data_IF_585906220106
#
_entry.id   IF_585906220106
#
_cell.length_a   1.000
_cell.length_b   1.000
_cell.length_c   1.000
_cell.angle_alpha   90.00
_cell.angle_beta   90.00
_cell.angle_gamma   90.00
#
_symmetry.space_group_name_H-M   'P 1'
#
loop_
_entity.id
_entity.type
_entity.pdbx_description
1 polymer ?
#
# COMPACT_ATOMS: atom_id res chain seq x y z
N UNK A 1 -8.45 7.70 -17.69
CA UNK A 1 -7.46 7.59 -16.52
C UNK A 1 -6.73 8.50 -16.01
N UNK A 2 -5.94 8.41 -15.08
CA UNK A 2 -4.90 9.56 -14.36
C UNK A 2 -4.15 10.09 -15.59
N UNK A 3 -3.54 9.47 -16.61
CA UNK A 3 -2.68 9.44 -17.91
C UNK A 3 -2.74 9.92 -18.97
N UNK A 4 -4.11 9.06 -19.53
CA UNK A 4 -4.61 9.26 -20.60
C UNK A 4 -5.64 10.51 -20.53
N UNK A 5 -6.40 11.22 -19.43
CA UNK A 5 -6.21 12.60 -19.04
C UNK A 5 -5.41 13.65 -19.50
N UNK A 6 -4.56 13.20 -20.79
CA UNK A 6 -3.43 14.20 -21.14
C UNK A 6 -3.94 15.53 -21.28
N UNK A 7 -4.95 15.87 -20.97
CA UNK A 7 -5.47 17.35 -20.72
C UNK A 7 -6.13 17.44 -19.29
N UNK A 8 -5.30 16.73 -17.97
CA UNK A 8 -5.78 17.56 -17.15
C UNK A 8 -4.92 18.89 -17.29
N UNK A 9 -5.78 19.68 -17.79
CA UNK A 9 -5.93 21.02 -17.71
C UNK A 9 -5.72 21.28 -16.11
N UNK A 10 -4.83 21.43 -15.52
CA UNK A 10 -4.90 22.02 -14.14
C UNK A 10 -5.42 23.23 -14.29
N UNK A 11 -5.69 23.78 -15.16
CA UNK A 11 -7.46 24.99 -15.15
C UNK A 11 -8.57 24.01 -14.93
N UNK A 12 -9.36 23.46 -13.45
CA UNK A 12 -10.54 22.65 -13.66
C UNK A 12 -10.78 21.62 -13.07
N UNK A 13 -10.34 21.55 -11.28
CA UNK A 13 -10.58 22.30 -10.44
C UNK A 13 -10.07 23.97 -10.21
N UNK A 14 -10.77 24.76 -11.11
CA UNK A 14 -9.98 26.17 -11.01
C UNK A 14 -8.86 26.52 -10.38
N UNK A 15 -7.36 26.71 -11.74
CA UNK A 15 -6.29 27.34 -11.78
C UNK A 15 -5.76 26.93 -10.00
N UNK A 16 -5.96 25.02 -9.51
CA UNK A 16 -5.51 25.46 -8.22
C UNK A 16 -4.22 24.05 -8.71
N UNK A 17 -2.87 24.58 -8.22
CA UNK A 17 -2.08 24.02 -8.00
C UNK A 17 -2.29 22.42 -6.76
N UNK A 18 -2.52 21.51 -7.36
CA UNK A 18 -3.10 20.59 -6.33
C UNK A 18 -2.19 20.51 -4.99
N UNK A 19 -2.66 21.31 -3.90
CA UNK A 19 -1.88 21.52 -2.44
C UNK A 19 -1.67 19.92 -2.16
N UNK A 20 -2.97 19.77 -1.65
CA UNK A 20 -2.89 17.78 -1.08
C UNK A 20 -2.96 16.82 -2.32
N UNK A 21 -4.33 16.16 -2.51
CA UNK A 21 -4.21 15.05 -3.05
C UNK A 21 -5.48 14.73 -3.53
N UNK A 22 -5.82 14.45 -5.24
CA UNK A 22 -6.95 14.07 -5.89
C UNK A 22 -7.32 12.08 -6.18
N UNK A 23 -7.94 11.95 -5.97
CA UNK A 23 -7.89 10.57 -6.07
C UNK A 23 -9.15 9.91 -7.16
N UNK A 24 -8.91 9.26 -8.18
CA UNK A 24 -9.86 9.01 -9.08
C UNK A 24 -10.21 7.22 -8.70
N UNK A 25 -11.51 7.27 -7.86
CA UNK A 25 -12.11 6.26 -7.94
C UNK A 25 -13.23 6.07 -9.01
N UNK A 26 -13.09 4.55 -8.94
CA UNK A 26 -14.22 3.62 -9.95
C UNK A 26 -14.37 2.28 -9.55
N UNK A 27 -15.73 1.65 -9.54
CA UNK A 27 -15.51 0.59 -9.50
C UNK A 27 -16.39 -0.26 -10.57
N UNK A 28 -15.34 -1.07 -11.25
CA UNK A 28 -15.66 -1.64 -12.50
C UNK A 28 -14.88 -3.11 -12.35
N UNK A 29 -15.31 -3.56 -13.77
CA UNK A 29 -14.81 -5.24 -13.48
C UNK A 29 -13.30 -5.40 -13.87
N UNK A 30 -12.30 -5.63 -13.25
CA UNK A 30 -11.54 -5.72 -13.10
C UNK A 30 -10.86 -7.22 -13.50
N UNK A 31 -10.72 -8.63 -12.59
CA UNK A 31 -10.35 -9.93 -13.22
C UNK A 31 -11.61 -10.80 -12.84
N UNK A 32 -12.78 -10.38 -12.37
CA UNK A 32 -13.57 -11.44 -12.13
C UNK A 32 -13.44 -12.06 -10.30
N UNK A 33 -14.73 -12.74 -9.65
CA UNK A 33 -14.86 -12.91 -8.53
C UNK A 33 -13.10 -13.37 -8.38
N UNK A 34 -12.67 -12.96 -6.63
CA UNK A 34 -11.82 -14.02 -5.75
C UNK A 34 -10.48 -13.43 -6.06
N UNK A 35 -10.15 -13.03 -7.02
CA UNK A 35 -8.74 -12.63 -7.90
C UNK A 35 -8.71 -11.36 -6.92
N UNK A 36 -8.44 -10.19 -7.90
CA UNK A 36 -7.97 -8.64 -7.82
C UNK A 36 -9.03 -7.94 -6.74
N UNK A 37 -8.99 -7.97 -5.91
CA UNK A 37 -10.23 -7.32 -4.94
C UNK A 37 -10.46 -5.94 -4.71
N UNK A 38 -9.01 -5.00 -5.30
CA UNK A 38 -9.19 -3.70 -5.60
C UNK A 38 -7.60 -3.45 -5.80
N UNK A 39 -7.49 -2.23 -6.50
CA UNK A 39 -6.28 -1.94 -6.94
C UNK A 39 -6.43 -0.28 -7.10
N UNK A 40 -4.71 -0.39 -6.89
CA UNK A 40 -4.39 1.25 -6.33
C UNK A 40 -3.08 1.67 -6.63
N UNK A 41 -2.70 3.18 -6.43
CA UNK A 41 -1.33 3.32 -6.70
C UNK A 41 -1.58 5.31 -7.38
N UNK A 42 -0.42 5.56 -6.88
CA UNK A 42 -0.01 7.38 -7.33
C UNK A 42 -0.28 6.99 -9.22
N UNK A 43 -0.19 8.38 -9.40
CA UNK A 43 0.04 8.26 -11.08
C UNK A 43 0.88 9.58 -11.03
N UNK A 44 0.64 10.37 -10.20
CA UNK A 44 1.33 12.03 -9.88
C UNK A 44 2.07 11.67 -8.86
N UNK A 45 3.55 12.59 -8.73
CA UNK A 45 4.62 12.46 -7.54
C UNK A 45 4.90 14.09 -7.75
N UNK A 46 5.08 14.82 -6.62
CA UNK A 46 5.62 16.10 -6.52
C UNK A 46 7.09 15.82 -7.10
N UNK A 47 7.75 16.59 -7.08
CA UNK A 47 9.31 16.76 -8.22
C UNK A 47 9.94 16.55 -6.78
N UNK A 48 10.03 17.47 -5.39
CA UNK A 48 10.47 17.75 -4.24
C UNK A 48 10.46 16.99 -3.10
N UNK A 49 9.28 16.71 -3.10
CA UNK A 49 8.78 15.15 -1.72
C UNK A 49 8.73 14.00 -2.14
N UNK A 50 8.21 14.14 -3.35
CA UNK A 50 8.12 12.76 -4.20
C UNK A 50 6.32 11.97 -3.13
N UNK A 51 5.88 13.05 -2.84
CA UNK A 51 4.58 12.50 -2.37
C UNK A 51 3.86 12.49 -3.40
N UNK A 52 2.49 12.08 -3.50
CA UNK A 52 1.54 11.60 -4.62
C UNK A 52 0.45 12.99 -4.60
N UNK A 53 0.44 13.25 -5.61
CA UNK A 53 -1.03 14.39 -5.94
C UNK A 53 -1.90 14.35 -6.69
N UNK A 54 -1.42 13.07 -6.92
CA UNK A 54 -2.91 12.60 -7.75
C UNK A 54 -2.61 11.31 -7.80
N UNK A 55 -3.81 9.75 -7.73
CA UNK A 55 -3.76 8.29 -7.62
C UNK A 55 -4.95 8.01 -8.25
N UNK A 56 -5.34 6.85 -8.83
CA UNK A 56 -6.27 5.90 -9.10
C UNK A 56 -6.01 4.71 -8.08
N UNK A 57 -7.82 4.84 -7.54
CA UNK A 57 -8.39 3.10 -7.20
C UNK A 57 -9.35 2.97 -7.79
N UNK A 58 -9.36 1.64 -7.75
CA UNK A 58 -10.42 0.18 -8.49
C UNK A 58 -10.85 -0.56 -7.65
N UNK A 59 -12.19 -0.46 -7.36
CA UNK A 59 -12.46 -1.99 -7.07
C UNK A 59 -13.36 -2.85 -7.77
N UNK A 60 -13.03 -4.13 -7.59
CA UNK A 60 -13.42 -5.33 -8.57
C UNK A 60 -15.21 -5.05 -8.64
N UNK A 61 -15.94 -4.85 -9.21
CA UNK A 61 -17.37 -5.62 -9.12
C UNK A 61 -17.42 -6.37 -8.57
N UNK A 62 -16.86 -7.42 -9.12
CA UNK A 62 -17.60 -8.96 -9.08
C UNK A 62 -17.35 -9.14 -7.24
N UNK A 63 -16.82 -8.53 -6.89
CA UNK A 63 -16.10 -8.96 -5.45
C UNK A 63 -16.69 -7.44 -4.22
N UNK A 64 -17.27 -6.07 -4.79
CA UNK A 64 -17.07 -5.48 -4.27
C UNK A 64 -19.05 -5.85 -3.29
N UNK A 65 -19.86 -6.77 -3.11
CA UNK A 65 -20.99 -6.95 -2.43
C UNK A 65 -20.55 -8.17 -1.98
N UNK A 66 -19.81 -8.61 -2.12
CA UNK A 66 -19.04 -9.99 -1.24
C UNK A 66 -17.92 -9.48 0.45
N UNK A 67 -17.37 -8.25 -0.10
CA UNK A 67 -16.68 -7.73 0.88
C UNK A 67 -17.24 -6.80 1.55
N UNK A 68 -18.61 -5.90 0.98
CA UNK A 68 -19.28 -5.09 1.48
C UNK A 68 -20.17 -5.92 3.02
N UNK A 69 -21.02 -7.27 1.97
CA UNK A 69 -21.57 -8.42 3.31
C UNK A 69 -21.08 -9.15 4.25
N UNK A 70 -19.20 -9.11 4.29
CA UNK A 70 -18.66 -9.45 5.48
C UNK A 70 -17.67 -8.16 6.07
N UNK A 71 -18.11 -7.36 5.70
CA UNK A 71 -17.78 -5.59 6.15
C UNK A 71 -16.16 -5.65 6.44
N UNK A 72 -15.93 -5.88 5.05
CA UNK A 72 -14.55 -5.76 4.71
C UNK A 72 -14.08 -4.84 3.78
N UNK A 73 -15.20 -3.96 2.79
CA UNK A 73 -14.99 -3.29 2.06
C UNK A 73 -14.47 -1.65 2.26
N UNK A 74 -14.92 -1.70 3.39
CA UNK A 74 -14.52 -0.22 3.78
C UNK A 74 -12.54 -0.77 3.97
N UNK A 75 -12.28 -1.46 5.04
CA UNK A 75 -10.80 -2.07 5.04
C UNK A 75 -10.35 -2.28 3.86
N UNK A 76 -10.53 -2.48 3.03
CA UNK A 76 -10.27 -2.53 1.72
C UNK A 76 -9.82 -1.21 0.81
N UNK A 77 -11.34 -0.43 0.75
CA UNK A 77 -10.99 1.04 0.40
C UNK A 77 -9.41 1.66 1.25
N UNK A 78 -9.52 1.79 2.33
CA UNK A 78 -8.34 2.48 2.98
C UNK A 78 -7.18 1.81 2.60
N UNK A 79 -7.26 0.21 2.46
CA UNK A 79 -5.46 -0.02 2.19
C UNK A 79 -5.15 0.15 0.83
N UNK A 80 -6.07 0.53 -0.58
CA UNK A 80 -6.29 0.70 -1.56
C UNK A 80 -5.71 2.48 -1.36
N UNK A 81 -6.07 3.24 -0.57
CA UNK A 81 -6.02 4.29 -0.35
C UNK A 81 -4.19 4.77 0.34
N UNK A 82 -4.03 3.59 0.79
CA UNK A 82 -2.84 4.30 1.52
C UNK A 82 -1.93 3.86 0.70
N UNK A 83 -2.20 3.05 -0.57
CA UNK A 83 -1.30 2.72 -1.61
C UNK A 83 -0.80 3.97 -2.77
N UNK A 84 -2.26 4.65 -2.56
CA UNK A 84 -2.42 5.98 -3.19
C UNK A 84 -1.29 6.76 -2.82
N UNK A 85 -1.47 7.08 -1.61
CA UNK A 85 -0.56 7.55 -0.50
C UNK A 85 1.28 7.20 -0.85
N UNK A 86 1.15 6.14 -1.56
CA UNK A 86 2.40 5.83 -1.69
C UNK A 86 3.21 4.67 -0.66
N UNK A 87 2.41 4.23 0.44
CA UNK A 87 2.95 2.92 0.83
C UNK A 87 2.90 1.77 -0.10
N UNK A 88 4.52 1.32 0.12
CA UNK A 88 4.70 0.12 -0.17
C UNK A 88 4.98 0.55 -1.72
N UNK A 89 4.71 1.77 -2.63
CA UNK A 89 5.12 1.84 -3.85
C UNK A 89 6.49 2.92 -3.97
N UNK A 90 6.70 4.04 -3.12
CA UNK A 90 7.57 4.86 -2.97
C UNK A 90 8.70 4.35 -1.57
N UNK A 91 8.43 3.38 -1.65
CA UNK A 91 9.33 3.06 -0.52
C UNK A 91 11.09 2.76 -1.38
N UNK A 92 11.04 2.42 -2.32
CA UNK A 92 12.17 1.79 -3.19
C UNK A 92 13.14 2.95 -3.80
N UNK A 93 12.09 4.02 -3.89
CA UNK A 93 12.45 5.42 -4.63
C UNK A 93 12.99 6.52 -3.32
N UNK A 94 13.01 5.87 -1.89
CA UNK A 94 12.93 6.97 -0.94
C UNK A 94 13.98 6.09 -0.03
N UNK A 95 14.61 5.09 -0.43
CA UNK A 95 15.26 3.71 0.28
C UNK A 95 15.06 4.05 1.26
N UNK A 96 13.50 3.34 1.74
CA UNK A 96 13.05 2.90 2.67
C UNK A 96 12.97 1.29 3.17
N UNK A 97 12.91 0.79 1.69
CA UNK A 97 13.40 -1.00 1.46
C UNK A 97 14.38 -0.96 1.36
N UNK A 98 14.82 -2.47 1.86
CA UNK A 98 16.31 -3.11 1.99
C UNK A 98 15.55 -4.47 1.37
N UNK A 99 16.79 -5.14 0.48
CA UNK A 99 16.63 -6.83 0.35
C UNK A 99 15.51 -7.11 -0.37
N UNK A 100 15.41 -6.01 -1.32
CA UNK A 100 14.34 -6.39 -2.00
C UNK A 100 13.91 -7.66 -3.13
N UNK A 101 12.75 -8.49 -3.09
CA UNK A 101 12.26 -9.41 -3.56
C UNK A 101 12.19 -8.81 -5.53
N UNK A 102 12.70 -9.62 -6.24
CA UNK A 102 12.96 -9.15 -7.74
C UNK A 102 12.73 -10.43 -8.46
N UNK A 103 12.01 -10.68 -9.78
CA UNK A 103 11.98 -11.45 -10.57
C UNK A 103 12.90 -12.85 -11.08
N UNK A 104 13.25 -13.96 -10.49
CA UNK A 104 13.97 -14.80 -10.32
C UNK A 104 14.51 -14.73 -9.52
N UNK A 105 14.59 -13.91 -8.17
CA UNK A 105 14.97 -13.95 -6.81
C UNK A 105 13.75 -13.34 -5.56
N UNK A 106 13.66 -14.45 -4.98
CA UNK A 106 12.94 -13.95 -3.82
C UNK A 106 13.90 -13.23 -2.62
N UNK A 107 13.79 -12.16 -1.99
CA UNK A 107 13.90 -11.69 -1.09
C UNK A 107 13.94 -11.83 0.23
N UNK A 108 14.62 -11.11 0.94
CA UNK A 108 13.86 -10.91 2.88
C UNK A 108 13.78 -9.70 2.91
N UNK A 109 12.91 -9.17 2.29
CA UNK A 109 12.55 -7.40 2.33
C UNK A 109 12.43 -7.11 3.83
N UNK A 110 12.72 -6.14 3.66
CA UNK A 110 11.82 -5.01 5.61
C UNK A 110 12.34 -3.65 5.45
N UNK A 111 11.79 -2.86 6.08
CA UNK A 111 11.51 -2.13 6.48
C UNK A 111 12.26 -1.13 7.35
N UNK A 112 12.81 0.18 6.78
CA UNK A 112 14.15 0.28 7.56
C UNK A 112 13.93 2.22 8.22
N UNK A 113 12.31 2.91 7.55
CA UNK A 113 12.57 3.73 8.17
C UNK A 113 12.02 3.85 10.08
N UNK A 114 12.77 4.93 10.53
CA UNK A 114 12.89 4.60 11.94
C UNK A 114 11.75 5.01 12.82
N UNK A 115 10.84 5.79 12.18
CA UNK A 115 9.65 5.66 12.95
C UNK A 115 8.57 4.17 12.83
N UNK A 116 8.55 3.84 11.64
CA UNK A 116 8.18 2.38 11.82
C UNK A 116 8.81 1.43 12.39
N UNK A 117 10.26 1.24 12.32
CA UNK A 117 11.09 0.42 13.31
C UNK A 117 10.62 0.62 15.18
N UNK A 118 10.93 2.14 15.27
CA UNK A 118 10.27 2.39 16.80
C UNK A 118 9.06 1.91 17.26
N UNK A 119 7.87 2.40 16.09
CA UNK A 119 6.50 1.92 15.89
C UNK A 119 6.01 0.57 16.00
N UNK A 120 7.05 -0.94 15.70
CA UNK A 120 6.79 -1.98 15.56
C UNK A 120 7.40 -2.25 16.85
N UNK A 121 8.77 -2.40 17.55
CA UNK A 121 9.07 -2.67 18.83
C UNK A 121 7.91 -2.35 19.82
N UNK A 122 6.73 -1.32 19.91
CA UNK A 122 5.64 -1.00 20.82
C UNK A 122 4.46 -2.13 20.53
N UNK A 123 4.23 -3.06 18.90
CA UNK A 123 3.58 -4.05 19.13
C UNK A 123 3.93 -5.19 19.11
N UNK A 124 5.25 -5.31 20.13
CA UNK A 124 5.93 -6.93 20.41
C UNK A 124 7.01 -7.38 19.35
N UNK A 125 7.12 -6.45 18.44
CA UNK A 125 8.73 -6.67 17.74
C UNK A 125 10.37 -6.43 18.30
N UNK A 126 10.20 -6.25 19.48
CA UNK A 126 11.38 -6.65 20.15
C UNK A 126 11.02 -8.04 20.42
N UNK A 127 10.90 -9.03 20.53
CA UNK A 127 10.70 -10.57 20.37
C UNK A 127 10.77 -10.76 19.34
N UNK A 128 10.82 -10.02 18.12
CA UNK A 128 11.13 -10.94 16.65
C UNK A 128 12.25 -11.67 16.29
N UNK A 129 12.54 -12.59 15.78
CA UNK A 129 14.04 -12.76 15.74
C UNK A 129 13.94 -13.68 14.33
N UNK A 130 12.83 -13.64 13.44
CA UNK A 130 12.64 -14.72 12.58
C UNK A 130 13.31 -13.87 11.29
N UNK A 131 13.59 -12.42 11.37
CA UNK A 131 14.14 -11.40 10.01
C UNK A 131 14.49 -10.12 10.51
N UNK A 132 15.16 -9.64 9.53
CA UNK A 132 14.98 -8.36 10.07
C UNK A 132 13.72 -7.23 10.52
N UNK A 133 14.20 -6.30 11.42
CA UNK A 133 12.76 -5.70 12.02
C UNK A 133 12.04 -4.77 10.78
N UNK A 134 10.70 -4.71 11.02
CA UNK A 134 9.47 -4.54 9.87
C UNK A 134 9.54 -5.56 9.24
N UNK A 135 9.73 -6.87 9.26
CA UNK A 135 10.00 -7.51 7.79
C UNK A 135 8.42 -7.05 6.62
N UNK A 136 8.89 -6.73 5.42
CA UNK A 136 7.96 -7.02 4.12
C UNK A 136 7.63 -8.27 3.37
N UNK A 137 6.66 -8.17 2.91
CA UNK A 137 6.05 -9.27 1.92
C UNK A 137 7.01 -9.72 1.09
N UNK A 138 7.76 -10.69 0.93
CA UNK A 138 8.85 -11.13 0.25
C UNK A 138 8.07 -12.63 -1.28
N UNK A 139 7.08 -12.76 -0.98
CA UNK A 139 6.18 -13.85 -1.93
C UNK A 139 5.04 -13.24 -2.72
N UNK A 140 4.66 -13.57 -3.96
CA UNK A 140 3.27 -13.30 -4.43
C UNK A 140 3.85 -12.73 -5.83
N UNK A 141 4.67 -12.40 -5.86
CA UNK A 141 5.25 -12.08 -7.15
C UNK A 141 5.10 -10.31 -7.82
N UNK A 142 4.98 -9.73 -8.30
CA UNK A 142 4.98 -8.12 -8.67
C UNK A 142 3.34 -8.23 -8.43
N UNK A 143 3.26 -6.83 -8.12
CA UNK A 143 2.18 -6.36 -7.31
C UNK A 143 1.55 -6.39 -5.71
N UNK A 144 2.20 -7.58 -5.30
CA UNK A 144 2.27 -8.10 -3.74
C UNK A 144 3.67 -7.96 -3.07
N UNK A 145 4.77 -8.60 -3.38
CA UNK A 145 6.10 -8.43 -3.07
C UNK A 145 6.85 -7.31 -3.15
N UNK A 146 7.35 -6.67 -2.05
CA UNK A 146 8.22 -5.22 -1.26
C UNK A 146 6.90 -4.29 -0.84
N UNK A 147 5.23 -4.77 -1.28
CA UNK A 147 4.92 -3.40 -1.12
C UNK A 147 3.46 -3.50 0.13
N UNK A 148 3.77 -4.68 0.60
CA UNK A 148 3.00 -5.25 1.92
C UNK A 148 3.36 -5.40 3.06
N UNK A 149 3.01 -5.66 4.34
CA UNK A 149 3.93 -6.01 5.76
C UNK A 149 3.94 -7.46 5.50
N UNK A 150 4.95 -8.15 5.92
CA UNK A 150 4.90 -9.71 5.70
C UNK A 150 3.41 -10.59 6.55
N UNK A 151 2.71 -11.12 5.53
CA UNK A 151 1.76 -11.50 5.91
C UNK A 151 1.59 -12.71 7.21
N UNK A 152 3.07 -13.69 7.25
CA UNK A 152 3.38 -14.40 8.31
C UNK A 152 3.94 -13.59 9.44
N UNK A 153 3.97 -12.47 9.81
CA UNK A 153 4.31 -11.77 10.92
C UNK A 153 3.04 -10.95 11.84
N UNK A 154 2.70 -9.78 10.33
CA UNK A 154 1.63 -9.34 10.73
C UNK A 154 0.26 -9.65 10.55
N UNK A 155 0.05 -10.95 10.23
CA UNK A 155 -1.27 -11.53 9.60
C UNK A 155 -2.84 -10.93 9.24
N UNK A 156 -2.99 -9.90 10.51
CA UNK A 156 -4.32 -9.41 10.80
C UNK A 156 -3.93 -8.00 10.08
N UNK A 157 -2.85 -7.12 10.17
CA UNK A 157 -2.45 -6.10 9.93
C UNK A 157 -3.00 -5.44 8.86
N UNK A 158 -4.16 -4.52 8.24
CA UNK A 158 -5.14 -3.70 7.56
C UNK A 158 -3.84 -4.19 6.05
N UNK A 159 -2.42 -3.75 6.08
CA UNK A 159 -2.07 -3.86 4.87
C UNK A 159 -0.81 -4.74 4.61
N UNK A 160 -1.19 -5.71 4.88
CA UNK A 160 -0.54 -7.55 4.60
C UNK A 160 -1.62 -7.63 3.19
N UNK A 161 -1.15 -8.51 2.66
CA UNK A 161 -1.69 -8.57 0.94
C UNK A 161 -2.68 -9.41 0.97
N UNK A 162 -3.58 -10.04 2.06
CA UNK A 162 -4.86 -10.35 1.76
C UNK A 162 -5.50 -10.30 3.32
N UNK A 163 -7.21 -10.52 3.09
CA UNK A 163 -8.08 -10.19 4.18
C UNK A 163 -8.22 -11.66 4.54
N UNK A 164 -8.32 -11.36 6.16
CA UNK A 164 -8.48 -12.63 7.00
C UNK A 164 -9.86 -12.81 7.43
N UNK A 165 -10.52 -13.17 6.10
CA UNK A 165 -11.80 -13.81 6.60
C UNK A 165 -12.94 -12.91 7.11
N UNK A 166 -13.42 -13.23 8.20
CA UNK A 166 -14.73 -12.11 8.84
C UNK A 166 -14.12 -11.57 10.31
N UNK A 167 -12.10 -11.94 10.27
CA UNK A 167 -11.95 -11.29 11.60
C UNK A 167 -11.42 -9.52 10.98
N UNK A 168 -11.83 -8.52 11.76
CA UNK A 168 -10.94 -7.22 11.00
C UNK A 168 -9.68 -6.74 10.93
N UNK A 169 -9.78 -6.09 9.86
CA UNK A 169 -8.11 -6.03 9.61
C UNK A 169 -7.81 -4.32 10.36
N UNK A 170 -6.85 -4.49 11.56
CA UNK A 170 -6.60 -3.46 12.24
C UNK A 170 -5.49 -2.51 11.36
N UNK A 171 -5.54 -0.88 11.18
CA UNK A 171 -4.80 -0.21 10.80
C UNK A 171 -3.93 0.15 11.45
N UNK A 172 -2.44 -0.47 12.10
CA UNK A 172 -2.00 -0.39 12.81
C UNK A 172 -0.51 1.08 13.03
N UNK A 173 -0.69 1.22 13.90
CA UNK A 173 0.73 2.29 14.39
C UNK A 173 1.89 2.09 13.13
N UNK A 174 2.57 1.06 12.87
CA UNK A 174 3.40 0.48 11.97
C UNK A 174 3.14 1.32 10.81
N UNK A 175 1.80 0.51 10.55
CA UNK A 175 1.57 1.98 9.03
C UNK A 175 1.42 3.17 9.20
N UNK A 176 0.67 3.94 10.01
CA UNK A 176 0.76 4.90 10.34
C UNK A 176 2.62 5.77 10.40
N UNK A 177 3.38 4.96 11.13
CA UNK A 177 4.78 5.73 11.24
C UNK A 177 5.38 5.41 10.22
N UNK A 178 4.92 4.44 9.09
CA UNK A 178 5.46 4.22 8.00
C UNK A 178 5.21 5.50 7.29
N UNK A 179 3.87 5.81 7.32
CA UNK A 179 3.70 7.15 6.46
C UNK A 179 4.47 8.90 7.32
N UNK A 180 5.14 8.70 8.40
CA UNK A 180 6.61 9.56 8.50
C UNK A 180 7.39 9.55 8.43
N UNK A 181 7.62 8.17 7.65
CA UNK A 181 8.89 7.77 7.05
C UNK A 181 9.06 7.91 5.85
N UNK A 182 7.56 7.83 5.16
CA UNK A 182 7.47 8.70 3.40
C UNK A 182 7.74 10.19 3.47
N UNK A 183 7.62 11.09 4.33
CA UNK A 183 7.89 12.33 4.36
C UNK A 183 6.45 13.28 4.56
N UNK A 184 5.59 12.73 5.33
CA UNK A 184 3.88 12.99 6.38
C UNK A 184 4.33 13.71 6.89
N UNK A 185 4.16 14.79 7.01
CA UNK A 185 3.89 15.51 8.45
C UNK A 185 3.06 15.34 8.96
N UNK A 186 2.48 15.63 10.49
CA UNK A 186 1.67 15.72 11.26
C UNK A 186 0.70 14.18 11.35
N UNK A 187 1.55 13.14 10.84
CA UNK A 187 0.46 12.33 11.08
C UNK A 187 0.55 11.87 12.20
N UNK A 188 -0.99 11.85 12.99
CA UNK A 188 -1.24 11.84 14.43
C UNK A 188 -1.40 9.89 14.22
N UNK A 189 -0.46 9.02 15.26
CA UNK A 189 -0.08 7.94 15.59
C UNK A 189 -1.04 7.18 16.75
N UNK A 190 -1.61 8.76 17.52
CA UNK A 190 -2.83 8.30 18.16
C UNK A 190 -4.13 7.83 17.86
N UNK A 191 -4.43 7.35 16.53
CA UNK A 191 -5.79 7.08 15.81
C UNK A 191 -6.08 5.84 15.22
N UNK A 192 -4.29 5.19 15.95
CA UNK A 192 -4.03 3.90 14.90
C UNK A 192 -4.71 2.91 16.07
N UNK A 193 -5.24 1.55 15.23
CA UNK A 193 -5.96 0.87 15.60
C UNK A 193 -5.36 -0.15 16.56
N UNK A 194 -5.97 -0.55 17.65
CA UNK A 194 -5.09 -1.45 18.91
C UNK A 194 -4.65 -3.06 18.27
N UNK A 195 -3.33 -2.96 17.61
CA UNK A 195 -2.99 -4.18 17.21
C UNK A 195 -1.50 -4.25 17.83
N UNK A 196 -1.33 -6.09 17.97
CA UNK A 196 -0.17 -6.22 18.74
C UNK A 196 0.29 -7.49 17.65
N UNK A 197 1.44 -7.71 17.18
CA UNK A 197 2.35 -9.01 16.46
C UNK A 197 1.47 -10.42 17.81
N UNK A 198 0.93 -11.46 16.74
CA UNK A 198 0.85 -12.35 17.29
C UNK A 198 1.45 -13.15 17.31
N UNK A 199 1.54 -13.93 18.96
CA UNK A 199 2.24 -14.42 19.76
C UNK A 199 2.88 -15.56 19.01
N UNK A 200 4.31 -16.20 19.19
CA UNK A 200 5.08 -17.40 18.25
C UNK A 200 3.81 -18.44 19.64
N UNK A 201 2.95 -18.53 18.61
CA UNK A 201 1.69 -19.71 19.30
C UNK A 201 1.45 -20.52 17.73
N UNK A 202 1.55 -21.44 17.18
CA UNK A 202 1.72 -21.88 16.12
C UNK A 202 0.62 -21.51 14.92
N UNK A 203 1.95 -20.97 14.35
CA UNK A 203 1.51 -20.97 12.75
C UNK A 203 0.57 -21.83 12.18
N UNK A 204 -0.98 -21.00 12.58
CA UNK A 204 -2.02 -21.82 11.17
C UNK A 204 -1.86 -21.10 10.59
N UNK A 205 -1.12 -21.22 9.20
CA UNK A 205 -1.84 -20.27 8.02
C UNK A 205 -3.67 -19.92 8.02
N UNK A 206 -3.89 -18.77 8.35
CA UNK A 206 -5.37 -18.77 7.47
C UNK A 206 -5.60 -19.26 6.43
N UNK A 207 -6.54 -20.52 6.51
CA UNK A 207 -7.01 -20.55 4.96
C UNK A 207 -7.31 -19.36 4.47
N UNK A 208 -6.24 -18.20 3.55
CA UNK A 208 -6.54 -17.36 2.82
C UNK A 208 -6.88 -18.25 2.03
N UNK A 209 -8.27 -18.11 1.19
CA UNK A 209 -8.63 -18.42 0.03
C UNK A 209 -7.46 -18.04 -1.06
N UNK A 210 -6.80 -19.12 -1.62
CA UNK A 210 -6.11 -18.82 -2.96
C UNK A 210 -4.77 -18.81 -2.75
N UNK A 211 -3.85 -19.93 -3.38
CA UNK A 211 -2.67 -20.21 -3.94
C UNK A 211 -2.22 -19.16 -4.78
N UNK A 212 -0.65 -19.08 -5.06
CA UNK A 212 -0.68 -17.81 -5.85
C UNK A 212 -0.74 -17.62 -7.15
N UNK A 213 -1.11 -16.43 -7.43
CA UNK A 213 -2.12 -16.20 -8.96
C UNK A 213 -2.15 -14.82 -9.39
N UNK A 214 -1.76 -13.86 -9.76
CA UNK A 214 -1.68 -12.88 -10.62
C UNK A 214 -2.30 -11.55 -10.25
N UNK A 215 -2.69 -11.49 -8.47
CA UNK A 215 -3.66 -10.44 -7.93
C UNK A 215 -2.56 -9.19 -7.63
N UNK A 216 -2.86 -7.97 -8.54
CA UNK A 216 -2.29 -6.72 -8.37
C UNK A 216 -2.83 -5.85 -7.59
N UNK A 217 -2.45 -5.62 -6.38
CA UNK A 217 -3.01 -4.78 -5.59
C UNK A 217 -2.55 -3.58 -5.87
N UNK A 218 -1.06 -3.47 -6.21
CA UNK A 218 -0.78 -1.97 -5.89
C UNK A 218 -0.55 -2.10 -7.85
N UNK A 219 -1.10 -0.64 -8.50
CA UNK A 219 -1.16 -0.17 -9.44
C UNK A 219 0.19 0.01 -9.79
N UNK A 220 0.70 -1.00 -11.15
CA UNK A 220 2.04 -0.61 -11.46
C UNK A 220 1.91 0.02 -12.96
N UNK A 221 1.64 1.52 -12.76
CA UNK A 221 1.71 2.51 -14.04
C UNK A 221 2.72 3.34 -13.31
N UNK A 222 3.16 3.77 -15.01
CA UNK A 222 4.31 4.56 -14.52
C UNK A 222 3.98 6.03 -13.82
N UNK A 223 4.83 6.49 -12.94
CA UNK A 223 4.14 8.18 -12.57
C UNK A 223 5.27 9.10 -12.85
N UNK A 224 4.36 9.53 -13.22
CA UNK A 224 4.73 11.19 -13.66
C UNK A 224 5.16 11.98 -12.48
N UNK A 225 6.59 12.75 -12.94
CA UNK A 225 6.89 13.50 -12.13
C UNK A 225 6.83 15.14 -12.48
N UNK A 226 5.87 15.73 -11.12
CA UNK A 226 5.43 16.69 -11.51
C UNK A 226 6.13 18.10 -10.44
N UNK A 227 6.44 19.47 -11.32
CA UNK A 227 6.96 20.13 -10.68
C UNK A 227 5.97 21.16 -10.03
N UNK A 228 6.32 22.36 -9.13
CA UNK A 228 5.14 23.41 -8.28
C UNK A 228 3.93 23.41 -9.33
N UNK A 229 4.60 23.82 -10.52
CA UNK A 229 3.13 24.04 -11.17
C UNK A 229 2.29 23.04 -11.58
N UNK A 230 2.80 22.10 -11.22
CA UNK A 230 1.84 20.79 -12.02
C UNK A 230 2.58 20.13 -13.40
N UNK A 231 3.53 20.87 -14.09
CA UNK A 231 4.00 20.50 -15.23
C UNK A 231 4.99 18.86 -15.08
N UNK A 232 4.50 18.47 -15.95
CA UNK A 232 5.22 16.80 -15.61
C UNK A 232 6.89 16.91 -16.30
N UNK A 233 7.84 16.61 -15.74
CA UNK A 233 9.36 17.48 -15.46
C UNK A 233 9.50 15.35 -16.42
N UNK A 234 9.39 14.63 -15.63
CA UNK A 234 9.82 13.54 -16.14
C UNK A 234 8.81 12.32 -16.34
N UNK A 235 8.88 11.19 -16.49
CA UNK A 235 8.16 9.36 -16.13
C UNK A 235 9.10 8.94 -15.19
N UNK A 236 8.83 7.77 -14.30
CA UNK A 236 9.33 6.83 -13.60
C UNK A 236 8.48 5.32 -14.24
N UNK A 237 9.02 4.22 -14.78
CA UNK A 237 8.60 3.40 -15.10
C UNK A 237 8.71 2.39 -14.03
N UNK A 238 7.87 1.37 -13.66
CA UNK A 238 7.81 0.86 -12.58
C UNK A 238 9.00 -0.37 -12.62
N UNK A 239 9.88 -0.87 -11.85
CA UNK A 239 10.77 -2.09 -12.69
C UNK A 239 10.16 -3.26 -11.88
#
# INVERSE_FOLDING_TARGET
>A
DCLSRGNINLETDGDRIINDLVIYASVEEIDGRGRTLAEAGPCLIRQDSSLPTAGTLRIDLADAEGLDSIGHLEGTIVHEMAHVLGFGVLWGRLGLIQDSSRVGRTGQPHFAGDSAVAAFARIGGERYTASKLVPVQGVGGPGVWNGHWNELVFVTELMTPFINGEVPNPLSIVTLASMIDLGYEDVDLGVADGFTLPAPAGFTLPASAGLPGTAIEILQAPLAVVDRNGNVVHYIIPR
#
